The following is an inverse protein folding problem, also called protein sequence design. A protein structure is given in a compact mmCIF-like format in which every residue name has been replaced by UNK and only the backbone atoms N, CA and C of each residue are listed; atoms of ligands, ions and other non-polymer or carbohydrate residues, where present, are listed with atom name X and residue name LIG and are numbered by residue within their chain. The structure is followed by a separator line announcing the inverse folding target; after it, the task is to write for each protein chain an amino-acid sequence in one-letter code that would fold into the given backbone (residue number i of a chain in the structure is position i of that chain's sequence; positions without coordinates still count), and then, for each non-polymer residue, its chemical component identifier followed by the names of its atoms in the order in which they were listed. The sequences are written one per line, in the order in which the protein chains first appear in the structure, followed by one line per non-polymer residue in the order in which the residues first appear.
data_IF_987626718830
#
_entry.id   IF_987626718830
#
_cell.length_a   1.000
_cell.length_b   1.000
_cell.length_c   1.000
_cell.angle_alpha   90.00
_cell.angle_beta   90.00
_cell.angle_gamma   90.00
#
_symmetry.space_group_name_H-M   'P 1'
#
loop_
_entity.id
_entity.type
_entity.pdbx_description
1 polymer ?
#
# COMPACT_ATOMS: atom_id res chain seq x y z
N UNK A 1 -7.30 -11.06 4.56
CA UNK A 1 -7.38 -9.64 5.47
C UNK A 1 -6.56 -8.96 4.14
N UNK A 2 -7.06 -7.63 3.78
CA UNK A 2 -6.16 -7.29 2.84
C UNK A 2 -4.92 -6.63 2.93
N UNK A 3 -4.62 -6.42 4.40
CA UNK A 3 -3.30 -6.40 4.56
C UNK A 3 -2.34 -7.37 4.81
N UNK A 4 -3.17 -8.96 4.90
CA UNK A 4 -2.30 -9.92 4.64
C UNK A 4 -1.97 -9.47 3.33
N UNK A 5 -2.17 -9.38 2.36
CA UNK A 5 -2.07 -9.94 0.85
C UNK A 5 -1.05 -8.92 0.41
N UNK A 6 -1.14 -7.20 1.20
CA UNK A 6 0.01 -6.19 0.97
C UNK A 6 1.15 -7.04 1.54
N UNK A 7 0.89 -7.74 2.86
CA UNK A 7 2.52 -8.46 3.42
C UNK A 7 2.69 -9.28 2.72
N UNK A 8 1.90 -10.26 2.13
CA UNK A 8 2.36 -11.55 1.26
C UNK A 8 2.92 -10.53 -0.16
N UNK A 9 2.86 -9.92 -0.79
CA UNK A 9 3.28 -9.09 -2.09
C UNK A 9 4.31 -8.92 -1.70
N UNK A 10 4.84 -8.23 -0.45
CA UNK A 10 5.93 -8.38 -0.01
C UNK A 10 7.33 -8.98 0.20
N UNK A 11 6.66 -10.43 0.38
CA UNK A 11 7.85 -11.71 0.07
C UNK A 11 8.22 -11.83 -0.80
N UNK A 12 8.09 -12.00 -2.39
CA UNK A 12 8.20 -12.18 -3.36
C UNK A 12 8.74 -11.22 -4.53
N UNK A 13 10.09 -10.76 -4.30
CA UNK A 13 10.83 -9.41 -4.80
C UNK A 13 10.65 -9.82 -6.50
N UNK A 14 10.24 -10.78 -7.04
CA UNK A 14 9.74 -10.92 -8.95
C UNK A 14 9.41 -9.81 -9.90
N UNK A 15 8.35 -9.39 -8.82
CA UNK A 15 7.15 -8.44 -9.52
C UNK A 15 6.47 -7.94 -9.24
N UNK A 16 6.35 -7.08 -8.06
CA UNK A 16 5.90 -6.59 -6.92
C UNK A 16 5.20 -5.62 -7.21
N UNK A 17 5.67 -4.57 -8.03
CA UNK A 17 5.13 -2.97 -7.85
C UNK A 17 3.60 -3.20 -9.23
N UNK A 18 3.80 -4.05 -9.74
CA UNK A 18 2.16 -3.45 -10.53
C UNK A 18 1.25 -4.63 -9.97
N UNK A 19 1.33 -5.78 -9.00
CA UNK A 19 0.34 -6.27 -8.36
C UNK A 19 0.23 -5.64 -7.07
N UNK A 20 1.64 -4.94 -6.79
CA UNK A 20 0.89 -4.13 -4.78
C UNK A 20 0.23 -3.03 -5.71
N UNK A 21 0.20 -2.41 -6.97
CA UNK A 21 0.13 -1.39 -7.12
C UNK A 21 -1.73 -1.85 -7.13
N UNK A 22 -1.95 -2.61 -7.79
CA UNK A 22 -3.47 -2.72 -8.37
C UNK A 22 -4.20 -2.82 -6.66
N UNK A 23 -3.27 -4.22 -6.08
CA UNK A 23 -3.77 -4.32 -4.75
C UNK A 23 -4.15 -2.95 -3.95
N UNK A 24 -3.21 -2.36 -3.81
CA UNK A 24 -3.14 -1.28 -3.32
C UNK A 24 -4.41 -0.07 -3.69
N UNK A 25 -4.93 -0.07 -5.52
CA UNK A 25 -5.74 0.74 -5.77
C UNK A 25 -7.23 0.09 -5.64
N UNK A 26 -7.16 -1.18 -5.52
CA UNK A 26 -8.98 -2.21 -4.95
C UNK A 26 -8.91 -2.14 -3.46
N UNK A 27 -8.56 -1.34 -2.88
CA UNK A 27 -8.41 -1.51 -1.67
C UNK A 27 -8.78 0.36 -0.97
N UNK A 28 -9.78 -0.14 -0.39
CA UNK A 28 -10.31 1.53 0.89
C UNK A 28 -8.49 1.79 1.18
N UNK A 29 -8.81 3.52 1.08
CA UNK A 29 -7.81 4.07 1.60
C UNK A 29 -7.73 4.45 3.15
N UNK A 30 -9.04 4.02 3.74
CA UNK A 30 -8.85 4.28 5.39
C UNK A 30 -8.58 2.70 5.61
N UNK A 31 -8.74 1.78 5.00
CA UNK A 31 -8.58 0.85 5.56
C UNK A 31 -6.60 0.48 5.36
N UNK A 32 -6.40 0.72 4.10
CA UNK A 32 -4.68 0.97 4.20
C UNK A 32 -3.88 1.95 5.63
N UNK A 33 -4.73 2.76 5.64
CA UNK A 33 -4.01 3.82 6.31
C UNK A 33 -4.23 3.42 8.07
N UNK A 34 -5.66 2.63 8.26
CA UNK A 34 -5.79 2.20 9.45
C UNK A 34 -4.39 1.01 9.61
N UNK A 35 -4.11 0.33 8.87
CA UNK A 35 -3.31 -0.78 8.88
C UNK A 35 -2.07 -0.63 8.47
N UNK A 36 -1.59 0.47 8.10
CA UNK A 36 -0.44 1.13 7.59
C UNK A 36 0.76 1.11 8.92
N UNK A 37 -0.12 1.20 9.94
CA UNK A 37 1.03 1.01 11.53
C UNK A 37 1.52 -0.61 11.46
N UNK A 38 1.03 -1.75 10.81
CA UNK A 38 1.81 -2.90 11.00
C UNK A 38 2.28 -3.03 9.80
N UNK A 39 2.79 -2.58 9.02
CA UNK A 39 4.42 -2.25 8.48
C UNK A 39 5.55 -1.76 8.43
N UNK A 40 6.46 -2.63 8.61
CA UNK A 40 7.46 -1.78 8.88
C UNK A 40 7.58 -0.58 7.58
N UNK A 41 9.23 0.45 8.43
CA UNK A 41 9.44 1.55 7.74
C UNK A 41 9.35 1.52 6.37
N UNK A 42 10.24 0.46 5.89
CA UNK A 42 10.42 0.47 4.19
C UNK A 42 8.83 -0.09 3.62
N UNK A 43 8.30 -0.92 4.04
CA UNK A 43 7.31 -1.34 3.35
C UNK A 43 6.17 -0.01 2.84
N UNK A 44 6.09 0.76 4.74
CA UNK A 44 4.95 1.87 4.27
C UNK A 44 5.54 3.52 3.46
N UNK A 45 6.99 3.20 3.22
CA UNK A 45 7.61 4.10 2.13
C UNK A 45 7.37 3.18 0.64
N UNK A 46 7.34 2.19 -0.03
CA UNK A 46 6.80 1.63 -0.64
C UNK A 46 5.36 1.60 -1.00
N UNK A 47 4.47 1.55 -0.27
CA UNK A 47 3.13 1.68 -0.33
C UNK A 47 2.34 3.10 -0.74
N UNK A 48 3.06 4.32 0.31
CA UNK A 48 3.03 5.42 -0.20
C UNK A 48 3.39 5.74 -1.45
N UNK A 49 4.73 5.16 -2.09
CA UNK A 49 5.26 5.62 -3.60
C UNK A 49 3.98 4.63 -4.49
N UNK A 50 3.45 4.02 -4.46
CA UNK A 50 2.78 3.06 -4.93
C UNK A 50 1.04 3.58 -5.00
N UNK A 51 0.85 4.46 -4.14
CA UNK A 51 -0.31 5.21 -4.27
C UNK A 51 0.22 6.64 -4.90
N UNK A 52 0.47 5.43 -6.46
CA UNK A 52 0.03 6.97 -7.65
C UNK A 52 -1.08 7.90 -8.13
N UNK A 53 -1.61 7.70 -7.30
CA UNK A 53 -2.68 8.95 -7.21
C UNK A 53 -2.62 10.51 -6.67
N UNK A 54 -2.35 11.66 -6.92
CA UNK A 54 -1.84 12.40 -6.24
C UNK A 54 -3.26 13.27 -5.67
N UNK A 55 -4.32 12.46 -5.95
CA UNK A 55 -5.49 13.00 -5.21
C UNK A 55 -5.50 12.02 -3.80
N UNK A 56 -5.16 11.16 -3.62
CA UNK A 56 -5.40 9.84 -2.83
C UNK A 56 -3.93 10.88 -1.66
N UNK A 57 -3.06 10.73 -2.58
CA UNK A 57 -1.73 11.21 -1.19
C UNK A 57 -2.39 12.21 -0.46
N UNK A 58 -2.99 13.16 -1.60
CA UNK A 58 -3.54 14.79 -0.53
C UNK A 58 -4.41 14.60 0.40
N UNK A 59 -5.41 13.35 0.13
CA UNK A 59 -6.52 12.80 1.02
C UNK A 59 -5.61 12.20 2.75
N UNK A 60 -4.30 11.86 2.64
CA UNK A 60 -3.78 11.81 3.34
C UNK A 60 -2.92 12.84 4.62
N UNK A 61 -2.91 14.07 3.62
CA UNK A 61 -1.60 15.02 4.44
C UNK A 61 -2.57 16.00 5.11
N UNK A 62 -4.21 15.90 4.49
CA UNK A 62 -5.22 16.72 4.95
C UNK A 62 -5.92 16.20 5.74
#
# INVERSE_FOLDING_TARGET
MPIERIKEAFKDPGNQDAALRSLISDLDHFEIARRLHELSLEHKIKVFHLLEDDGKRQELIY
#
